data_IF_386916864046
#
_entry.id   IF_386916864046
#
_cell.length_a   1.000
_cell.length_b   1.000
_cell.length_c   1.000
_cell.angle_alpha   90.00
_cell.angle_beta   90.00
_cell.angle_gamma   90.00
#
_symmetry.space_group_name_H-M   'P 1'
#
loop_
_entity.id
_entity.type
_entity.pdbx_description
1 polymer ?
#
# COMPACT_ATOMS: atom_id res chain seq x y z
N UNK A 1 -19.73 33.89 -14.83
CA UNK A 1 -19.50 32.46 -15.02
C UNK A 1 -17.89 32.08 -14.79
N UNK A 2 -16.98 32.63 -15.56
CA UNK A 2 -15.65 32.21 -15.34
C UNK A 2 -15.11 32.40 -13.66
N UNK A 3 -15.64 32.75 -12.68
CA UNK A 3 -15.36 32.67 -11.60
C UNK A 3 -15.77 31.08 -10.87
N UNK A 4 -17.09 30.46 -11.26
CA UNK A 4 -17.63 28.81 -11.07
C UNK A 4 -16.74 28.21 -11.84
N UNK A 5 -16.13 28.54 -12.62
CA UNK A 5 -15.35 27.24 -13.19
C UNK A 5 -14.12 27.31 -12.71
N UNK A 6 -13.27 28.44 -12.33
CA UNK A 6 -12.20 28.84 -11.30
C UNK A 6 -12.00 28.03 -10.31
N UNK A 7 -13.31 27.91 -9.47
CA UNK A 7 -13.80 27.26 -8.41
C UNK A 7 -13.69 26.25 -8.48
N UNK A 8 -14.54 25.25 -9.48
CA UNK A 8 -14.53 24.13 -9.95
C UNK A 8 -13.25 23.19 -10.17
N UNK A 9 -12.30 24.01 -10.67
CA UNK A 9 -10.93 23.53 -10.74
C UNK A 9 -10.37 23.51 -9.78
N UNK A 10 -10.27 24.18 -9.16
CA UNK A 10 -9.55 24.22 -7.81
C UNK A 10 -9.92 22.77 -6.76
N UNK A 11 -11.59 22.80 -7.07
CA UNK A 11 -12.13 21.59 -6.23
C UNK A 11 -11.65 20.40 -6.45
N UNK A 12 -11.29 20.36 -7.86
CA UNK A 12 -10.51 19.07 -8.90
C UNK A 12 -9.24 18.44 -8.04
N UNK A 13 -8.36 19.62 -7.75
CA UNK A 13 -6.87 19.09 -7.96
C UNK A 13 -6.59 18.88 -5.94
N UNK A 14 -7.75 19.20 -5.33
CA UNK A 14 -7.79 19.04 -3.70
C UNK A 14 -8.02 17.80 -3.36
N UNK A 15 -8.28 16.66 -4.39
CA UNK A 15 -8.54 15.62 -4.25
C UNK A 15 -7.12 14.55 -4.53
N UNK A 16 -6.25 15.00 -4.84
CA UNK A 16 -5.07 14.45 -5.42
C UNK A 16 -4.15 13.57 -4.29
N UNK A 17 -4.09 14.51 -2.96
CA UNK A 17 -2.98 14.17 -1.95
C UNK A 17 -3.38 12.84 -1.30
N UNK A 18 -3.69 11.75 -1.56
CA UNK A 18 -3.48 10.55 -0.75
C UNK A 18 -2.46 10.06 -0.72
N UNK A 19 -1.30 10.50 0.38
CA UNK A 19 -0.52 10.33 1.05
C UNK A 19 -0.06 8.83 2.10
N UNK A 20 0.24 8.04 1.85
CA UNK A 20 0.08 6.77 2.62
C UNK A 20 1.09 7.26 3.72
N UNK A 21 0.43 7.12 5.14
CA UNK A 21 1.65 7.12 6.32
C UNK A 21 2.78 6.10 6.74
N UNK A 22 3.23 6.32 5.15
CA UNK A 22 4.53 5.09 5.89
C UNK A 22 5.37 5.77 6.96
N UNK A 23 5.61 6.62 8.14
CA UNK A 23 6.45 6.94 9.11
C UNK A 23 5.49 6.91 10.16
N UNK A 24 3.95 6.33 9.63
CA UNK A 24 3.37 6.06 10.86
C UNK A 24 3.27 4.54 11.35
N UNK A 25 3.15 3.99 10.19
CA UNK A 25 3.48 2.73 10.36
C UNK A 25 4.73 1.94 10.22
N UNK A 26 5.93 2.53 10.03
CA UNK A 26 7.08 2.16 9.39
C UNK A 26 8.18 3.48 10.06
N UNK A 27 8.17 3.95 11.06
CA UNK A 27 9.05 4.98 11.71
C UNK A 27 10.58 4.60 11.56
N UNK A 28 11.05 3.75 11.38
CA UNK A 28 12.43 2.99 11.16
C UNK A 28 13.02 2.32 10.26
N UNK A 29 11.52 2.25 9.22
CA UNK A 29 11.87 1.26 8.05
C UNK A 29 11.81 1.81 6.83
N UNK A 30 13.23 2.11 6.36
CA UNK A 30 13.91 2.78 5.74
C UNK A 30 14.66 1.89 4.62
N UNK A 31 14.87 0.76 4.90
CA UNK A 31 15.98 -0.49 4.65
C UNK A 31 14.96 -1.44 4.81
N UNK A 32 13.99 -1.66 3.48
CA UNK A 32 13.63 -2.76 3.41
C UNK A 32 14.72 -3.43 2.54
N UNK A 33 14.82 -5.31 2.70
CA UNK A 33 15.42 -5.63 2.24
C UNK A 33 14.69 -6.02 0.40
N UNK A 34 15.19 -5.57 -0.18
CA UNK A 34 14.63 -6.37 -1.77
C UNK A 34 14.88 -7.37 -1.90
N UNK A 35 15.24 -8.29 -1.41
CA UNK A 35 14.88 -9.99 -1.15
C UNK A 35 14.11 -10.21 -0.92
N UNK A 36 12.94 -9.55 0.14
CA UNK A 36 11.73 -10.33 0.94
C UNK A 36 11.07 -9.90 -0.20
N UNK A 37 10.11 -10.69 -0.45
CA UNK A 37 9.03 -10.78 -1.43
C UNK A 37 7.97 -9.90 -0.46
N UNK A 38 7.11 -8.68 -1.01
CA UNK A 38 5.83 -8.55 -0.66
C UNK A 38 5.05 -9.26 -0.32
N UNK A 39 3.78 -8.74 0.41
CA UNK A 39 2.72 -10.03 0.55
C UNK A 39 2.17 -9.36 -0.67
N UNK A 40 1.67 -8.58 -1.69
CA UNK A 40 0.96 -8.61 -3.08
C UNK A 40 1.98 -9.26 -4.10
N UNK A 41 3.38 -9.53 -4.45
CA UNK A 41 4.04 -10.12 -4.98
C UNK A 41 3.99 -12.13 -4.72
N UNK A 42 4.12 -12.20 -2.94
CA UNK A 42 3.81 -13.41 -2.93
C UNK A 42 2.16 -14.03 -2.79
N UNK A 43 1.06 -13.13 -2.82
CA UNK A 43 -0.34 -13.21 -3.26
C UNK A 43 -0.52 -13.73 -4.15
N UNK A 44 -0.13 -12.84 -5.30
CA UNK A 44 -0.72 -12.17 -6.30
C UNK A 44 -2.11 -11.56 -6.54
N UNK A 45 -2.33 -10.63 -5.56
CA UNK A 45 -3.55 -10.48 -5.16
C UNK A 45 -2.77 -8.77 -4.88
N UNK A 46 -3.45 -7.77 -5.16
CA UNK A 46 -3.45 -6.07 -4.27
C UNK A 46 -4.12 -6.66 -3.00
N UNK A 47 -3.49 -5.89 -1.85
CA UNK A 47 -4.10 -6.29 -0.68
C UNK A 47 -5.53 -5.24 -0.45
N UNK A 48 -6.11 -5.72 0.29
CA UNK A 48 -7.99 -5.49 0.52
C UNK A 48 -8.43 -5.56 -0.67
N UNK A 49 -8.17 -6.50 -1.50
CA UNK A 49 -9.12 -6.97 -2.75
C UNK A 49 -9.21 -8.02 -2.94
N UNK A 50 -8.94 -9.27 -1.72
CA UNK A 50 -10.04 -10.39 -1.77
C UNK A 50 -9.35 -10.75 -0.07
N UNK A 51 -10.27 -11.66 0.57
CA UNK A 51 -10.62 -11.73 1.76
C UNK A 51 -9.28 -13.19 1.64
N UNK A 52 -7.77 -12.98 2.11
CA UNK A 52 -6.73 -14.09 2.12
C UNK A 52 -7.12 -15.06 3.23
N UNK A 53 -6.65 -16.29 2.55
CA UNK A 53 -7.44 -17.67 3.40
C UNK A 53 -5.77 -17.72 4.23
N UNK A 54 -6.63 -17.94 5.45
CA UNK A 54 -5.67 -18.65 6.80
C UNK A 54 -4.36 -19.33 6.43
N UNK A 55 -4.31 -20.09 5.14
CA UNK A 55 -3.31 -21.47 5.33
C UNK A 55 -2.31 -20.13 3.80
N UNK A 56 -2.58 -19.36 3.21
CA UNK A 56 -1.98 -18.39 2.14
C UNK A 56 -1.10 -17.27 3.30
N UNK A 57 -1.34 -16.99 4.50
CA UNK A 57 -1.32 -16.64 5.65
C UNK A 57 -0.28 -17.37 6.14
N UNK A 58 -0.48 -18.34 6.32
CA UNK A 58 0.95 -19.17 6.83
C UNK A 58 1.75 -19.67 5.95
N UNK A 59 1.42 -19.73 5.00
CA UNK A 59 2.26 -20.18 3.62
C UNK A 59 3.04 -18.93 3.61
N UNK A 60 2.44 -17.66 3.57
CA UNK A 60 3.97 -16.42 3.49
C UNK A 60 4.59 -16.51 5.27
N UNK A 61 3.91 -16.29 5.79
CA UNK A 61 5.23 -16.57 7.52
C UNK A 61 6.10 -17.47 7.24
N UNK A 62 6.11 -19.00 6.68
CA UNK A 62 6.59 -19.71 6.06
C UNK A 62 8.19 -19.10 5.53
N UNK A 63 7.52 -18.04 4.04
CA UNK A 63 8.53 -17.74 3.43
C UNK A 63 9.52 -16.62 3.88
N UNK A 64 8.67 -15.82 4.71
CA UNK A 64 9.43 -14.93 5.81
C UNK A 64 10.14 -15.45 6.42
N UNK A 65 10.17 -16.53 7.03
CA UNK A 65 11.15 -17.51 8.02
C UNK A 65 12.59 -17.54 7.40
N UNK A 66 11.67 -18.24 5.99
CA UNK A 66 12.97 -18.98 5.13
C UNK A 66 13.92 -18.02 4.64
N UNK A 67 13.59 -16.31 4.39
CA UNK A 67 14.51 -15.32 3.92
C UNK A 67 14.91 -14.54 4.92
N UNK A 68 14.53 -14.05 6.11
CA UNK A 68 14.88 -13.37 7.19
C UNK A 68 16.37 -13.83 7.85
#
# INVERSE_FOLDING_TARGET
MLQRFLFAIILLFTTITTIAQADYFYPTASNFNPAIPTPEAFLGYAIGTHHTRHDKLVEYFKELDRVS
#
